data_IF_407115406741
#
_entry.id   IF_407115406741
#
_cell.length_a   1.000
_cell.length_b   1.000
_cell.length_c   1.000
_cell.angle_alpha   90.00
_cell.angle_beta   90.00
_cell.angle_gamma   90.00
#
_symmetry.space_group_name_H-M   'P 1'
#
loop_
_entity.id
_entity.type
_entity.pdbx_description
1 polymer ?
#
# COMPACT_ATOMS: atom_id res chain seq x y z
N UNK A 1 9.51 -14.13 -3.68
CA UNK A 1 9.33 -12.98 -3.77
C UNK A 1 9.20 -12.02 -2.64
N UNK A 2 10.66 -11.71 -3.04
CA UNK A 2 11.88 -10.78 -2.39
C UNK A 2 12.18 -9.25 -2.96
N UNK A 3 12.24 -9.97 -4.43
CA UNK A 3 12.50 -9.13 -5.64
C UNK A 3 11.43 -7.72 -5.63
N UNK A 4 10.34 -8.23 -5.64
CA UNK A 4 9.13 -6.99 -5.63
C UNK A 4 9.15 -6.35 -4.77
N UNK A 5 9.51 -6.75 -3.65
CA UNK A 5 9.24 -5.76 -2.18
C UNK A 5 10.49 -4.41 -2.68
N UNK A 6 11.34 -4.53 -2.93
CA UNK A 6 12.71 -3.79 -3.03
C UNK A 6 12.41 -2.71 -4.52
N UNK A 7 11.99 -3.09 -4.97
CA UNK A 7 11.37 -2.14 -6.54
C UNK A 7 10.02 -1.23 -5.87
N UNK A 8 9.39 -2.02 -5.48
CA UNK A 8 8.33 -1.12 -4.68
C UNK A 8 8.71 -0.23 -3.42
N UNK A 9 9.44 -0.34 -3.04
CA UNK A 9 9.99 0.63 -1.84
C UNK A 9 10.97 1.70 -2.73
N UNK A 10 11.96 1.45 -3.11
CA UNK A 10 12.89 1.91 -4.13
C UNK A 10 12.18 3.42 -5.26
N UNK A 11 10.62 2.63 -5.49
CA UNK A 11 9.71 3.78 -6.90
C UNK A 11 8.98 4.37 -5.08
N UNK A 12 8.79 4.05 -4.06
CA UNK A 12 7.80 4.62 -3.13
C UNK A 12 8.77 6.12 -2.36
N UNK A 13 10.20 5.60 -2.56
CA UNK A 13 10.62 6.73 -2.40
C UNK A 13 11.32 7.86 -2.60
N UNK A 14 11.29 7.51 -4.32
CA UNK A 14 11.89 8.25 -5.24
C UNK A 14 10.29 9.19 -6.24
N UNK A 15 9.13 8.85 -5.08
CA UNK A 15 8.32 9.59 -5.78
C UNK A 15 7.46 8.96 -6.64
N UNK A 16 7.41 7.84 -7.19
CA UNK A 16 7.35 7.40 -9.09
C UNK A 16 6.18 6.58 -8.58
N UNK A 17 5.58 6.15 -7.36
CA UNK A 17 4.17 5.61 -7.35
C UNK A 17 2.83 6.88 -6.62
N UNK A 18 2.27 6.99 -7.80
CA UNK A 18 0.97 7.45 -7.43
C UNK A 18 -0.17 6.61 -6.98
N UNK A 19 0.15 5.90 -6.82
CA UNK A 19 -1.99 4.78 -6.28
C UNK A 19 -1.18 3.79 -5.91
N UNK A 20 -1.40 3.20 -5.35
CA UNK A 20 -1.49 2.04 -3.65
C UNK A 20 -2.67 1.54 -3.82
N UNK A 21 -2.84 0.09 -4.39
CA UNK A 21 -3.70 -1.01 -4.44
C UNK A 21 -3.47 -2.35 -3.15
N UNK A 22 -4.20 -1.81 -2.21
CA UNK A 22 -4.06 -2.96 -1.16
C UNK A 22 -5.01 -4.10 -0.97
N UNK A 23 -4.88 -5.05 -1.18
CA UNK A 23 -5.80 -5.95 -0.50
C UNK A 23 -5.48 -6.58 0.80
N UNK A 24 -6.76 -6.43 1.70
CA UNK A 24 -6.43 -6.48 3.09
C UNK A 24 -7.43 -7.84 3.35
N UNK A 25 -6.96 -9.22 3.61
CA UNK A 25 -7.25 -10.33 4.26
C UNK A 25 -7.67 -10.60 5.59
N UNK A 26 -8.59 -11.07 5.91
CA UNK A 26 -9.19 -11.49 7.03
C UNK A 26 -8.07 -12.60 7.81
N UNK A 27 -6.80 -11.93 7.90
CA UNK A 27 -6.06 -12.89 8.92
C UNK A 27 -5.09 -12.62 9.40
N UNK A 28 -4.58 -12.76 10.85
CA UNK A 28 -3.54 -12.18 11.36
C UNK A 28 -2.42 -13.02 11.14
N UNK A 29 -1.33 -12.68 11.19
CA UNK A 29 0.24 -13.35 10.85
C UNK A 29 0.91 -13.22 11.73
N UNK A 30 0.79 -12.60 12.89
CA UNK A 30 1.32 -12.55 13.81
C UNK A 30 2.97 -11.72 13.45
N UNK A 31 3.63 -12.41 12.66
CA UNK A 31 5.07 -11.60 12.12
C UNK A 31 4.81 -11.77 10.74
N UNK A 32 5.84 -11.09 9.90
CA UNK A 32 6.00 -11.00 8.47
C UNK A 32 6.71 -10.22 8.12
N UNK A 33 6.84 -9.76 6.54
CA UNK A 33 7.53 -8.36 6.02
C UNK A 33 6.64 -7.13 5.99
N UNK A 34 6.89 -6.36 6.19
CA UNK A 34 6.28 -5.09 6.61
C UNK A 34 5.84 -4.34 4.90
N UNK A 35 5.40 -3.81 4.74
CA UNK A 35 4.64 -3.36 3.32
C UNK A 35 5.18 -2.34 3.71
N UNK A 36 5.40 -1.19 4.57
CA UNK A 36 5.85 0.14 4.83
C UNK A 36 7.44 -0.26 5.31
N UNK A 37 8.25 0.47 5.23
CA UNK A 37 9.63 0.57 6.11
C UNK A 37 8.99 1.72 7.43
N UNK A 38 10.04 1.29 8.12
CA UNK A 38 10.05 2.46 9.40
C UNK A 38 10.17 3.48 9.17
N UNK A 39 9.50 4.38 9.07
CA UNK A 39 9.73 6.29 9.24
C UNK A 39 9.34 6.69 7.19
N UNK A 40 8.45 5.90 6.82
CA UNK A 40 7.68 5.67 5.82
C UNK A 40 6.06 6.57 6.02
N UNK A 41 6.66 8.02 5.79
CA UNK A 41 4.95 8.82 5.52
C UNK A 41 5.02 9.44 4.25
N UNK A 42 3.13 9.41 4.19
CA UNK A 42 2.28 9.67 2.90
C UNK A 42 1.24 10.40 3.50
N UNK A 43 0.61 10.66 2.82
CA UNK A 43 -1.07 11.33 2.34
C UNK A 43 -1.52 10.43 1.90
N UNK A 44 -2.61 9.92 2.20
CA UNK A 44 -3.15 9.06 0.41
C UNK A 44 -4.61 9.54 0.76
N UNK A 45 -5.22 9.96 -0.02
CA UNK A 45 -6.42 9.72 -0.74
C UNK A 45 -7.07 8.44 -1.11
N UNK A 46 -8.19 8.17 -0.35
CA UNK A 46 -9.11 6.92 -0.90
C UNK A 46 -9.74 7.14 -2.63
N UNK A 47 -9.32 6.51 -3.40
CA UNK A 47 -10.46 6.51 -4.63
C UNK A 47 -11.46 5.48 -4.69
N UNK A 48 -11.42 4.30 -3.83
CA UNK A 48 -12.22 2.79 -4.66
C UNK A 48 -11.85 1.96 -2.82
N UNK A 49 -13.17 1.56 -2.61
CA UNK A 49 -12.91 0.06 -1.73
C UNK A 49 -14.19 -0.73 -2.07
N UNK A 50 -13.75 -1.82 -2.23
CA UNK A 50 -14.02 -3.34 -2.84
C UNK A 50 -13.99 -4.30 -1.83
N UNK A 51 -15.40 -4.67 -1.19
CA UNK A 51 -15.02 -5.53 -0.91
C UNK A 51 -15.53 -7.05 -1.71
N UNK A 52 -14.63 -8.12 -1.36
CA UNK A 52 -15.40 -9.75 -2.15
C UNK A 52 -15.75 -10.86 -1.04
N UNK A 53 -16.82 -11.29 -1.78
CA UNK A 53 -17.78 -12.39 -0.99
C UNK A 53 -16.65 -13.27 0.05
N UNK A 54 -15.32 -13.09 -0.50
CA UNK A 54 -14.44 -13.84 0.32
C UNK A 54 -14.08 -13.41 1.76
N UNK A 55 -14.57 -12.35 2.05
CA UNK A 55 -14.30 -11.37 3.04
C UNK A 55 -12.84 -10.50 2.62
N UNK A 56 -12.04 -10.38 1.28
CA UNK A 56 -10.65 -9.93 1.33
C UNK A 56 -11.64 -8.56 0.67
N UNK A 57 -10.48 -7.65 1.11
CA UNK A 57 -11.42 -6.12 1.05
C UNK A 57 -10.01 -5.28 -0.31
N UNK A 58 -10.06 -5.01 -1.52
CA UNK A 58 -9.21 -4.84 -2.10
C UNK A 58 -9.49 -2.78 -1.39
N UNK A 59 -8.65 -1.81 -1.26
CA UNK A 59 -8.38 -0.54 -1.01
C UNK A 59 -7.31 -0.08 -1.98
N UNK A 60 -7.94 1.17 -3.07
CA UNK A 60 -7.04 1.63 -3.73
C UNK A 60 -7.22 3.30 -3.26
N UNK A 61 -5.89 3.75 -3.09
CA UNK A 61 -5.53 5.07 -2.62
C UNK A 61 -4.57 5.78 -3.53
N UNK A 62 -4.62 6.89 -3.73
CA UNK A 62 -3.65 7.89 -4.38
C UNK A 62 -2.64 8.71 -3.13
N UNK A 63 -1.46 8.92 -4.00
CA UNK A 63 -1.04 9.92 -3.22
C UNK A 63 -1.12 11.16 -3.53
N UNK A 64 -1.38 11.82 -1.78
CA UNK A 64 -1.48 13.49 -2.19
C UNK A 64 -0.74 13.65 -1.80
N UNK A 65 0.02 14.46 -3.47
CA UNK A 65 1.11 15.02 -2.94
C UNK A 65 0.25 16.49 -2.22
N UNK A 66 1.03 17.17 -1.05
CA UNK A 66 0.82 18.13 -0.56
C UNK A 66 1.29 19.43 -1.49
N UNK A 67 0.24 20.30 -2.34
CA UNK A 67 0.62 21.47 -2.63
C UNK A 67 0.67 22.15 -2.04
N UNK A 68 1.91 22.28 -0.92
CA UNK A 68 2.43 23.40 -0.49
C UNK A 68 3.18 24.27 -1.65
#
# INVERSE_FOLDING_TARGET
MEILSILVHTLAQHGLVDEYRLLVYPVVLGNGKRLFPSGFHAHLQLIETKSFPSGVVLVCYRLKRDSG
#
